data_IF_508481459360
#
_entry.id   IF_508481459360
#
_cell.length_a   1.000
_cell.length_b   1.000
_cell.length_c   1.000
_cell.angle_alpha   90.00
_cell.angle_beta   90.00
_cell.angle_gamma   90.00
#
_symmetry.space_group_name_H-M   'P 1'
#
loop_
_entity.id
_entity.type
_entity.pdbx_description
1 polymer ?
#
# COMPACT_ATOMS: atom_id res chain seq x y z
N UNK A 1 6.34 -19.79 28.12
CA UNK A 1 6.45 -20.08 27.27
C UNK A 1 5.51 -19.94 26.35
N UNK A 2 5.34 -19.09 25.35
CA UNK A 2 3.98 -18.98 24.25
C UNK A 2 4.07 -19.80 23.04
N UNK A 3 3.49 -20.94 22.94
CA UNK A 3 3.14 -21.51 21.15
C UNK A 3 3.19 -20.96 20.59
N UNK A 4 4.54 -20.84 19.59
CA UNK A 4 4.01 -20.12 18.21
C UNK A 4 2.92 -20.59 17.23
N UNK A 5 2.55 -21.72 17.18
CA UNK A 5 1.84 -22.75 16.51
C UNK A 5 -0.01 -22.00 16.68
N UNK A 6 -0.34 -20.95 17.79
CA UNK A 6 -1.91 -20.66 17.56
C UNK A 6 -1.92 -19.16 16.62
N UNK A 7 -0.84 -18.56 15.71
CA UNK A 7 -1.15 -17.45 14.66
C UNK A 7 -1.47 -18.43 13.34
N UNK A 8 -1.24 -19.53 13.03
CA UNK A 8 -2.02 -20.65 11.95
C UNK A 8 -3.49 -20.16 11.94
N UNK A 9 -4.21 -20.69 13.06
CA UNK A 9 -5.63 -21.18 12.71
C UNK A 9 -6.39 -19.94 12.54
N UNK A 10 -5.61 -18.70 12.87
CA UNK A 10 -6.54 -17.27 12.52
C UNK A 10 -6.52 -17.20 11.31
N UNK A 11 -5.81 -16.92 10.45
CA UNK A 11 -5.50 -16.82 9.12
C UNK A 11 -6.18 -18.01 8.33
N UNK A 12 -6.25 -18.80 8.56
CA UNK A 12 -7.47 -20.16 7.63
C UNK A 12 -8.71 -19.67 7.45
N UNK A 13 -8.86 -19.51 8.86
CA UNK A 13 -10.45 -18.94 8.74
C UNK A 13 -10.76 -17.55 7.67
N UNK A 14 -10.11 -16.82 7.83
CA UNK A 14 -10.05 -15.67 7.25
C UNK A 14 -10.04 -15.29 6.00
N UNK A 15 -9.59 -16.60 5.22
CA UNK A 15 -9.59 -16.49 3.47
C UNK A 15 -10.79 -17.28 3.65
N UNK A 16 -11.27 -18.16 4.03
CA UNK A 16 -12.70 -18.99 3.65
C UNK A 16 -13.69 -18.32 3.13
N UNK A 17 -13.76 -17.11 4.30
CA UNK A 17 -14.97 -16.06 5.01
C UNK A 17 -14.76 -15.04 3.49
N UNK A 18 -13.63 -14.85 2.87
CA UNK A 18 -13.59 -13.86 1.93
C UNK A 18 -14.08 -14.40 0.48
N UNK A 19 -13.64 -15.87 0.15
CA UNK A 19 -13.96 -16.63 -0.74
C UNK A 19 -15.76 -16.20 -1.18
N UNK A 20 -16.27 -16.23 -0.07
CA UNK A 20 -17.91 -16.66 -0.35
C UNK A 20 -19.09 -15.48 -0.58
N UNK A 21 -18.52 -14.04 -0.26
CA UNK A 21 -18.99 -12.89 -0.06
C UNK A 21 -18.84 -12.28 -1.90
N UNK A 22 -20.28 -12.03 -1.87
CA UNK A 22 -21.03 -11.60 -3.35
C UNK A 22 -20.20 -10.02 -3.22
N UNK A 23 -19.58 -9.57 -4.80
CA UNK A 23 -18.43 -8.58 -5.30
C UNK A 23 -18.67 -7.36 -4.20
N UNK A 24 -20.33 -6.91 -4.41
CA UNK A 24 -20.51 -5.39 -3.96
C UNK A 24 -20.87 -5.42 -2.02
N UNK A 25 -19.99 -6.25 -1.47
CA UNK A 25 -19.66 -5.82 0.65
C UNK A 25 -18.75 -5.47 0.38
N UNK A 26 -18.42 -4.03 0.40
CA UNK A 26 -16.84 -4.10 1.39
C UNK A 26 -17.15 -4.49 2.48
N UNK A 27 -16.03 -4.74 2.91
CA UNK A 27 -15.78 -4.79 4.89
C UNK A 27 -15.64 -3.67 5.39
N UNK A 28 -16.88 -3.64 5.99
CA UNK A 28 -17.17 -2.36 7.19
C UNK A 28 -16.09 -2.10 7.73
N UNK A 29 -15.96 -0.96 8.04
CA UNK A 29 -14.62 -0.05 8.70
C UNK A 29 -14.48 -0.97 9.96
N UNK A 30 -13.32 -1.12 10.45
CA UNK A 30 -13.01 -1.67 11.72
C UNK A 30 -13.44 -0.57 12.85
N UNK A 31 -14.07 -0.03 13.56
CA UNK A 31 -14.55 1.04 14.24
C UNK A 31 -13.28 1.38 15.39
N UNK A 32 -12.47 1.75 15.44
CA UNK A 32 -11.94 1.46 16.65
C UNK A 32 -12.76 2.56 17.33
N UNK A 33 -13.08 1.91 18.41
CA UNK A 33 -14.12 2.02 19.82
C UNK A 33 -12.74 3.23 20.51
N UNK A 34 -12.43 4.67 20.23
CA UNK A 34 -11.85 5.28 21.26
C UNK A 34 -12.97 5.85 22.33
N UNK A 35 -12.73 5.37 23.72
CA UNK A 35 -13.47 6.12 24.56
C UNK A 35 -13.40 7.15 24.89
N UNK A 36 -14.18 7.77 25.07
CA UNK A 36 -14.39 9.47 25.62
C UNK A 36 -13.95 9.33 26.99
N UNK A 37 -12.75 9.30 27.87
CA UNK A 37 -13.01 9.93 28.89
C UNK A 37 -12.54 11.10 28.81
N UNK A 38 -13.14 12.39 29.08
CA UNK A 38 -12.67 13.78 29.71
C UNK A 38 -11.97 13.86 30.68
N UNK A 39 -11.05 14.32 30.92
CA UNK A 39 -10.38 15.32 31.76
C UNK A 39 -9.11 16.46 31.29
N UNK A 40 -10.22 17.77 31.16
CA UNK A 40 -9.42 18.55 30.90
C UNK A 40 -8.62 18.93 31.68
N UNK A 41 -7.36 18.72 31.99
CA UNK A 41 -6.18 19.80 32.58
C UNK A 41 -5.26 20.68 31.68
N UNK A 42 -5.62 22.10 32.18
CA UNK A 42 -5.34 22.83 31.49
C UNK A 42 -3.67 23.02 31.63
N UNK A 43 -3.04 22.31 30.42
CA UNK A 43 -1.71 21.66 30.71
C UNK A 43 -0.61 23.43 29.86
N UNK A 44 -0.04 23.88 30.61
CA UNK A 44 0.54 25.32 30.46
C UNK A 44 1.86 25.23 29.17
N UNK A 45 1.78 23.60 28.18
CA UNK A 45 2.68 23.88 27.01
C UNK A 45 1.83 24.04 26.22
N UNK A 46 1.80 24.91 25.74
CA UNK A 46 1.70 25.95 24.48
C UNK A 46 3.04 25.07 24.22
N UNK A 47 2.00 23.85 22.93
CA UNK A 47 2.93 22.79 22.34
C UNK A 47 3.41 24.40 20.94
N UNK A 48 4.62 24.56 20.76
CA UNK A 48 5.38 25.62 19.89
C UNK A 48 5.11 24.96 18.79
N UNK A 49 4.68 26.09 18.48
CA UNK A 49 4.06 25.67 16.55
C UNK A 49 5.40 25.29 16.10
N UNK A 50 6.50 25.45 16.19
CA UNK A 50 7.70 25.18 15.97
C UNK A 50 8.17 23.82 15.70
N UNK A 51 7.51 22.69 16.79
CA UNK A 51 8.33 21.31 16.29
C UNK A 51 7.98 20.76 15.37
N UNK A 52 9.06 20.51 14.61
CA UNK A 52 9.51 20.29 13.59
C UNK A 52 9.95 18.64 13.10
N UNK A 53 8.31 18.39 12.51
CA UNK A 53 7.98 16.61 12.51
C UNK A 53 9.14 16.53 11.44
N UNK A 54 10.22 15.62 12.01
CA UNK A 54 11.29 14.71 11.15
C UNK A 54 11.29 14.07 10.06
N UNK A 55 9.89 13.59 10.50
CA UNK A 55 9.14 12.08 9.43
C UNK A 55 8.55 13.35 8.52
N UNK A 56 8.41 14.52 8.21
CA UNK A 56 7.38 15.18 7.20
C UNK A 56 8.05 14.52 5.60
N UNK A 57 9.37 15.12 6.16
CA UNK A 57 9.86 15.05 4.41
C UNK A 57 9.63 13.58 3.79
N UNK A 58 10.00 12.44 4.89
CA UNK A 58 9.70 11.27 4.56
C UNK A 58 8.48 11.00 3.86
N UNK A 59 7.37 11.68 5.23
CA UNK A 59 5.81 11.10 4.36
C UNK A 59 5.53 11.60 3.46
N UNK A 60 5.52 12.77 2.84
CA UNK A 60 5.94 13.67 1.68
C UNK A 60 6.11 12.71 0.35
N UNK A 61 7.77 12.79 0.30
CA UNK A 61 8.76 11.30 -0.13
C UNK A 61 7.78 10.32 -0.66
N UNK A 62 7.48 9.45 0.22
CA UNK A 62 6.45 8.10 0.16
C UNK A 62 5.20 8.24 -0.48
N UNK A 63 4.73 9.40 0.21
CA UNK A 63 3.40 9.80 -1.07
C UNK A 63 3.56 10.33 -2.04
N UNK A 64 4.94 10.80 -2.60
CA UNK A 64 5.20 10.54 -4.03
C UNK A 64 5.54 9.79 -4.68
N UNK A 65 6.16 8.97 -4.19
CA UNK A 65 6.72 7.70 -4.31
C UNK A 65 5.36 6.95 -4.94
N UNK A 66 4.25 6.66 -4.02
CA UNK A 66 2.84 5.64 -4.08
C UNK A 66 1.98 6.47 -5.40
N UNK A 67 2.33 7.97 -5.75
CA UNK A 67 1.25 8.53 -6.73
C UNK A 67 2.24 7.92 -7.96
N UNK A 68 3.43 8.55 -8.07
CA UNK A 68 4.14 7.69 -9.27
C UNK A 68 3.91 6.65 -9.36
N UNK A 69 3.82 5.61 -8.86
CA UNK A 69 3.72 4.27 -9.13
C UNK A 69 2.08 3.70 -9.70
N UNK A 70 1.19 4.41 -9.10
CA UNK A 70 -0.19 4.68 -9.19
C UNK A 70 -0.11 4.78 -10.23
N UNK A 71 0.04 6.01 -10.95
CA UNK A 71 0.31 6.44 -12.59
C UNK A 71 0.46 5.50 -13.39
N UNK A 72 1.89 4.63 -13.06
CA UNK A 72 2.27 4.20 -13.94
C UNK A 72 1.56 3.06 -14.41
N UNK A 73 1.30 2.78 -13.23
CA UNK A 73 0.15 1.06 -13.20
C UNK A 73 -0.85 1.67 -14.37
N UNK A 74 -1.82 2.22 -13.64
CA UNK A 74 -2.84 3.20 -14.70
C UNK A 74 -2.67 2.77 -16.23
N UNK A 75 -1.45 3.65 -16.68
CA UNK A 75 -1.32 4.39 -17.69
C UNK A 75 -0.47 2.55 -18.01
N UNK A 76 0.19 1.65 -17.76
CA UNK A 76 -0.13 0.39 -18.34
C UNK A 76 -0.86 -0.15 -18.46
N UNK A 77 -2.10 -0.23 -17.81
CA UNK A 77 -3.22 -1.35 -18.02
C UNK A 77 -4.10 -0.65 -19.37
N UNK A 78 -3.74 0.14 -19.70
CA UNK A 78 -4.39 0.75 -20.91
C UNK A 78 -3.46 0.69 -22.38
N UNK A 79 -2.23 0.15 -21.85
CA UNK A 79 -1.60 -0.34 -23.15
C UNK A 79 -1.44 -1.62 -23.74
N UNK A 80 -1.14 -1.74 -25.07
CA UNK A 80 -1.97 -2.98 -25.43
C UNK A 80 -0.61 -4.17 -24.83
N UNK A 81 -1.27 -5.33 -24.66
CA UNK A 81 -0.20 -6.61 -24.33
C UNK A 81 0.91 -6.47 -25.54
N UNK A 82 2.11 -6.99 -24.53
CA UNK A 82 2.89 -7.36 -25.55
C UNK A 82 2.95 -8.52 -26.21
N UNK A 83 3.42 -8.25 -27.67
CA UNK A 83 3.47 -9.08 -28.76
C UNK A 83 4.00 -10.80 -28.45
N UNK A 84 3.36 -12.05 -28.67
CA UNK A 84 3.39 -12.59 -28.01
C UNK A 84 4.96 -13.22 -28.80
N UNK A 85 5.10 -12.94 -29.74
CA UNK A 85 6.61 -13.16 -30.45
C UNK A 85 7.75 -12.52 -30.01
N UNK A 86 7.69 -11.73 -28.95
CA UNK A 86 8.39 -11.03 -27.93
C UNK A 86 9.15 -11.18 -27.30
N UNK A 87 10.58 -11.23 -26.83
CA UNK A 87 10.79 -11.69 -25.52
C UNK A 87 10.41 -10.27 -24.22
N UNK A 88 10.40 -10.99 -23.04
CA UNK A 88 8.94 -10.18 -22.05
C UNK A 88 10.45 -9.24 -22.06
N UNK A 89 11.40 -8.66 -21.44
CA UNK A 89 12.80 -8.94 -21.31
C UNK A 89 12.95 -6.97 -21.67
N UNK A 90 12.60 -7.45 -23.18
CA UNK A 90 13.29 -6.75 -24.55
C UNK A 90 12.06 -5.51 -24.70
N UNK A 91 11.01 -6.49 -24.23
CA UNK A 91 9.36 -5.52 -23.94
C UNK A 91 9.72 -4.65 -23.49
N UNK A 92 9.62 -5.15 -21.65
CA UNK A 92 9.89 -4.02 -20.89
C UNK A 92 11.27 -3.02 -21.02
N UNK A 93 12.45 -3.33 -21.59
CA UNK A 93 13.52 -2.60 -21.90
C UNK A 93 12.58 -1.15 -22.88
N UNK A 94 11.73 -1.68 -23.30
CA UNK A 94 11.12 -0.69 -24.74
C UNK A 94 10.10 0.24 -24.10
N UNK A 95 9.61 -0.02 -22.88
CA UNK A 95 9.07 0.70 -22.04
C UNK A 95 9.75 1.81 -21.27
N UNK A 96 11.66 1.36 -20.75
CA UNK A 96 12.08 1.92 -19.37
C UNK A 96 11.59 3.56 -19.25
N UNK A 97 11.62 4.09 -20.70
CA UNK A 97 11.36 5.41 -20.42
C UNK A 97 10.44 5.98 -19.91
N UNK A 98 9.26 5.63 -20.40
CA UNK A 98 8.06 5.49 -19.89
C UNK A 98 7.59 5.26 -18.54
N UNK A 99 8.04 3.99 -18.00
CA UNK A 99 7.31 3.07 -17.36
C UNK A 99 8.53 2.83 -16.22
N UNK A 100 9.28 3.79 -15.93
CA UNK A 100 10.55 3.59 -15.14
C UNK A 100 10.17 2.34 -14.26
N UNK A 101 9.33 2.79 -13.24
CA UNK A 101 9.65 1.96 -12.13
C UNK A 101 9.07 0.56 -12.75
N UNK A 102 8.27 0.23 -13.25
CA UNK A 102 7.49 -1.08 -13.41
C UNK A 102 8.79 -1.72 -14.68
N UNK A 103 9.32 -1.27 -15.34
CA UNK A 103 10.35 -1.48 -16.14
C UNK A 103 11.77 -1.81 -15.20
N UNK A 104 11.76 -1.26 -13.92
CA UNK A 104 12.88 -1.73 -13.66
C UNK A 104 12.54 -3.40 -12.30
N UNK A 105 11.38 -3.05 -12.19
CA UNK A 105 10.37 -3.72 -11.12
C UNK A 105 10.68 -5.29 -11.96
N UNK A 106 10.17 -4.77 -13.45
CA UNK A 106 9.97 -6.98 -13.96
C UNK A 106 11.48 -7.30 -14.29
N UNK A 107 12.70 -6.26 -14.63
CA UNK A 107 13.98 -6.70 -14.93
C UNK A 107 14.38 -7.44 -13.47
N UNK A 108 14.11 -6.87 -12.05
CA UNK A 108 14.06 -7.41 -11.06
C UNK A 108 13.29 -8.94 -10.66
N UNK A 109 12.38 -9.35 -11.13
CA UNK A 109 11.73 -10.30 -11.04
C UNK A 109 11.69 -11.72 -12.39
N UNK A 110 11.95 -11.04 -13.27
CA UNK A 110 12.34 -12.34 -14.54
C UNK A 110 14.07 -12.45 -15.08
#
# INVERSE_FOLDING_TARGET
>A
MKDPNNISAGYSKSIHEIKNTPPNKLPAPLVMAVGEDKESGDSPFDVDDDCINIFAPFAQKSANITEVWKTEIINYTKLDQAPVDVDILEWWKTLENSFKNLSRMAKDIF
#
